data_IF_323586696524
#
_entry.id   IF_323586696524
#
_cell.length_a   1.000
_cell.length_b   1.000
_cell.length_c   1.000
_cell.angle_alpha   90.00
_cell.angle_beta   90.00
_cell.angle_gamma   90.00
#
_symmetry.space_group_name_H-M   'P 1'
#
loop_
_entity.id
_entity.type
_entity.pdbx_description
1 polymer ?
#
# COMPACT_ATOMS: atom_id res chain seq x y z
N UNK A 1 7.81 -29.62 -11.34
CA UNK A 1 7.07 -29.87 -10.56
C UNK A 1 6.33 -28.20 -10.18
N UNK A 2 5.34 -28.08 -11.19
CA UNK A 2 4.95 -26.29 -10.80
C UNK A 2 3.44 -26.52 -9.55
N UNK A 3 3.91 -25.97 -8.31
CA UNK A 3 3.08 -26.33 -7.59
C UNK A 3 1.82 -25.83 -7.55
N UNK A 4 0.37 -26.05 -7.80
CA UNK A 4 -0.18 -25.10 -7.94
C UNK A 4 -1.06 -25.09 -6.58
N UNK A 5 -0.66 -23.95 -6.08
CA UNK A 5 -1.73 -23.43 -5.04
C UNK A 5 -2.69 -22.73 -4.97
N UNK A 6 -3.63 -23.36 -5.77
CA UNK A 6 -5.00 -22.35 -5.50
C UNK A 6 -5.37 -21.95 -4.23
N UNK A 7 -5.11 -21.04 -3.70
CA UNK A 7 -5.58 -20.24 -2.66
C UNK A 7 -6.24 -19.73 -2.76
N UNK A 8 -7.86 -19.96 -2.34
CA UNK A 8 -9.18 -19.01 -1.92
C UNK A 8 -8.75 -17.86 -1.23
N UNK A 9 -7.88 -17.08 -2.12
CA UNK A 9 -7.87 -15.61 -1.36
C UNK A 9 -8.90 -15.38 -1.13
N UNK A 10 -9.51 -14.39 -0.35
CA UNK A 10 -10.73 -13.18 -0.35
C UNK A 10 -9.85 -12.06 -0.90
N UNK A 11 -10.09 -11.59 -1.91
CA UNK A 11 -9.69 -10.46 -3.06
C UNK A 11 -7.93 -9.97 -3.05
N UNK A 12 -7.96 -10.05 -3.85
CA UNK A 12 -6.30 -9.51 -4.34
C UNK A 12 -6.31 -7.67 -4.71
N UNK A 13 -5.64 -6.84 -3.36
CA UNK A 13 -5.43 -5.66 -3.69
C UNK A 13 -4.47 -5.13 -4.56
N UNK A 14 -4.52 -4.38 -5.67
CA UNK A 14 -3.38 -3.87 -6.15
C UNK A 14 -2.96 -2.53 -6.05
N UNK A 15 -1.65 -2.44 -5.71
CA UNK A 15 -1.34 -0.72 -4.99
C UNK A 15 -0.47 -0.39 -5.41
N UNK A 16 -0.62 0.77 -5.75
CA UNK A 16 0.44 1.32 -6.97
C UNK A 16 0.27 2.88 -6.25
N UNK A 17 2.01 2.93 -5.95
CA UNK A 17 2.57 4.35 -4.97
C UNK A 17 3.20 5.42 -5.72
N UNK A 18 2.73 6.28 -5.47
CA UNK A 18 3.39 7.36 -5.89
C UNK A 18 3.66 8.54 -4.63
N UNK A 19 5.05 9.17 -4.95
CA UNK A 19 5.49 10.53 -4.38
C UNK A 19 3.77 11.19 -3.69
N UNK A 20 3.20 11.31 -4.58
CA UNK A 20 2.15 12.17 -5.11
C UNK A 20 0.93 11.77 -4.80
N UNK A 21 0.39 10.38 -4.96
CA UNK A 21 -0.57 9.81 -5.26
C UNK A 21 -0.53 8.05 -4.92
N UNK A 22 -1.59 7.67 -4.11
CA UNK A 22 -1.95 6.25 -3.81
C UNK A 22 -2.92 5.53 -4.21
N UNK A 23 -2.97 4.87 -5.27
CA UNK A 23 -3.74 3.95 -5.43
C UNK A 23 -4.38 2.42 -5.11
N UNK A 24 -5.27 2.13 -4.73
CA UNK A 24 -5.35 0.57 -4.74
C UNK A 24 -7.44 0.52 -5.37
N UNK A 25 -6.43 -0.64 -6.11
CA UNK A 25 -7.44 -1.42 -7.00
C UNK A 25 -8.24 -2.85 -6.26
N UNK A 26 -9.23 -3.06 -6.10
CA UNK A 26 -9.70 -4.45 -5.60
C UNK A 26 -9.70 -4.81 -6.44
N UNK A 27 -9.09 -6.39 -6.90
CA UNK A 27 -9.36 -7.20 -8.16
C UNK A 27 -10.41 -7.77 -8.25
N UNK A 28 -10.83 -8.26 -7.23
CA UNK A 28 -12.92 -8.74 -6.59
C UNK A 28 -13.63 -8.10 -7.01
N UNK A 29 -13.90 -6.40 -6.63
CA UNK A 29 -14.98 -5.80 -6.90
C UNK A 29 -14.97 -4.78 -7.90
N UNK A 30 -13.40 -4.36 -8.18
CA UNK A 30 -13.41 -3.48 -9.07
C UNK A 30 -12.97 -2.30 -8.42
N UNK A 31 -13.63 -1.90 -7.30
CA UNK A 31 -13.94 -0.88 -6.47
C UNK A 31 -12.16 0.00 -6.81
N UNK A 32 -11.95 1.28 -6.79
CA UNK A 32 -10.72 1.70 -6.61
C UNK A 32 -11.00 2.81 -5.25
N UNK A 33 -9.54 2.71 -4.79
CA UNK A 33 -9.05 3.91 -3.87
C UNK A 33 -8.04 4.71 -4.90
N UNK A 34 -8.18 6.37 -4.59
CA UNK A 34 -7.46 6.88 -5.55
C UNK A 34 -7.25 8.60 -4.83
N UNK A 35 -6.09 8.54 -3.81
CA UNK A 35 -6.14 10.03 -3.17
C UNK A 35 -4.72 10.24 -3.17
N UNK A 36 -4.10 11.63 -2.51
CA UNK A 36 -2.40 11.83 -2.11
C UNK A 36 -2.29 10.94 -1.05
N UNK A 37 -1.32 10.55 -0.79
CA UNK A 37 -0.65 9.97 0.26
C UNK A 37 -0.35 10.32 1.51
N UNK A 38 -1.10 10.98 2.18
CA UNK A 38 -1.22 12.14 3.29
C UNK A 38 -2.06 11.74 4.65
N UNK A 39 -1.40 11.94 5.79
CA UNK A 39 -1.47 11.69 7.05
C UNK A 39 -1.77 12.78 7.77
N UNK A 40 -2.41 12.71 8.56
CA UNK A 40 -2.49 13.99 9.62
C UNK A 40 -2.27 13.53 11.09
N UNK A 41 -1.82 14.65 11.84
CA UNK A 41 -1.67 13.92 12.98
C UNK A 41 -2.38 15.42 13.95
N UNK A 42 -2.82 15.39 14.94
CA UNK A 42 -3.19 16.64 16.05
C UNK A 42 -2.06 16.83 16.69
N UNK A 43 -1.14 18.26 16.61
CA UNK A 43 -0.37 18.57 17.38
C UNK A 43 -0.72 18.80 19.00
N UNK A 44 -1.85 18.27 19.29
CA UNK A 44 -1.54 19.20 20.43
C UNK A 44 -1.13 19.00 21.54
N UNK A 45 0.07 17.63 21.77
CA UNK A 45 0.91 16.93 22.61
C UNK A 45 2.28 16.37 21.61
N UNK A 46 3.41 17.01 21.93
CA UNK A 46 4.17 16.59 21.21
C UNK A 46 4.50 14.22 22.08
N UNK A 47 3.85 13.89 22.73
CA UNK A 47 4.48 12.77 23.62
C UNK A 47 2.94 11.94 22.87
N UNK A 48 2.27 12.77 22.47
CA UNK A 48 0.51 11.66 21.79
C UNK A 48 0.30 12.63 20.23
N UNK A 49 0.29 11.94 19.45
CA UNK A 49 0.17 11.99 18.22
C UNK A 49 -0.87 11.30 17.90
N UNK A 50 -2.23 11.59 18.02
CA UNK A 50 -3.63 11.08 17.57
C UNK A 50 -3.76 11.55 15.94
N UNK A 51 -4.19 10.17 15.26
CA UNK A 51 -4.66 9.88 14.40
C UNK A 51 -5.83 11.11 13.73
N UNK A 52 -5.99 11.97 13.12
CA UNK A 52 -6.35 12.99 12.85
C UNK A 52 -7.62 12.72 11.51
N UNK A 53 -6.72 12.06 10.57
CA UNK A 53 -7.09 11.51 9.08
C UNK A 53 -5.91 11.39 8.15
N UNK A 54 -6.41 11.25 6.59
CA UNK A 54 -5.86 10.37 5.73
C UNK A 54 -6.19 10.99 4.59
N UNK A 55 -5.87 11.00 3.22
CA UNK A 55 -6.15 11.29 2.08
C UNK A 55 -6.07 12.92 1.63
N UNK A 56 -7.01 13.06 0.63
CA UNK A 56 -7.49 14.15 0.13
C UNK A 56 -7.34 15.09 1.18
N UNK A 57 -8.69 14.55 2.01
CA UNK A 57 -9.47 15.37 2.96
C UNK A 57 -8.45 16.24 4.38
N UNK A 58 -7.19 15.61 4.29
CA UNK A 58 -6.54 16.11 5.37
C UNK A 58 -5.47 17.71 4.68
N UNK A 59 -5.98 17.92 3.41
CA UNK A 59 -5.09 19.23 2.97
C UNK A 59 -6.54 20.24 3.37
N UNK A 60 -7.33 20.34 3.85
CA UNK A 60 -7.94 21.60 4.29
C UNK A 60 -8.03 22.13 5.71
N UNK A 61 -6.96 21.07 6.59
CA UNK A 61 -7.05 20.63 7.91
C UNK A 61 -6.06 22.17 8.03
N UNK A 62 -6.15 22.80 9.02
CA UNK A 62 -5.54 23.85 9.72
C UNK A 62 -4.20 23.66 10.27
N UNK A 63 -3.42 24.66 10.93
CA UNK A 63 -1.81 24.25 11.47
C UNK A 63 -1.93 23.58 12.56
N UNK A 64 -3.25 23.38 12.95
CA UNK A 64 -3.35 22.14 14.53
C UNK A 64 -2.89 21.22 14.12
N UNK A 65 -2.63 20.94 12.76
CA UNK A 65 -2.37 19.35 12.72
C UNK A 65 -0.90 18.96 11.67
N UNK A 66 -0.21 18.17 11.91
CA UNK A 66 0.72 17.61 11.39
C UNK A 66 0.57 16.69 10.52
N UNK A 67 0.81 17.41 8.77
CA UNK A 67 0.22 16.60 8.03
C UNK A 67 1.57 16.01 7.57
N UNK A 68 1.97 14.42 7.13
CA UNK A 68 3.15 13.73 6.17
C UNK A 68 2.79 12.96 5.17
N UNK A 69 3.64 12.97 4.25
CA UNK A 69 3.62 12.21 3.49
C UNK A 69 4.68 11.21 3.42
N UNK A 70 4.22 9.61 3.82
CA UNK A 70 5.36 8.63 4.22
C UNK A 70 6.59 8.37 2.79
N UNK A 71 5.79 8.73 1.77
CA UNK A 71 6.77 7.95 0.42
C UNK A 71 6.93 9.94 -0.28
N UNK A 72 7.50 10.52 0.58
CA UNK A 72 8.22 11.97 -0.18
C UNK A 72 9.76 11.72 0.35
N UNK A 73 10.85 11.03 -0.38
CA UNK A 73 11.66 10.62 -0.34
C UNK A 73 12.50 10.86 -1.38
N UNK A 74 14.02 11.37 -1.56
CA UNK A 74 14.57 11.87 -2.71
C UNK A 74 15.39 10.71 -3.31
N UNK A 75 15.20 9.63 -2.38
CA UNK A 75 16.33 8.31 -3.04
C UNK A 75 15.52 7.13 -2.68
N UNK A 76 14.41 7.05 -2.47
CA UNK A 76 13.45 5.84 -2.14
C UNK A 76 12.34 6.59 -1.83
N UNK A 77 10.88 5.55 -2.45
CA UNK A 77 10.10 5.59 -2.80
C UNK A 77 9.46 5.87 -1.15
N UNK A 78 9.96 4.95 -0.27
CA UNK A 78 9.54 4.94 1.71
C UNK A 78 10.93 6.44 2.45
N UNK A 79 9.60 6.85 3.05
CA UNK A 79 10.37 7.89 3.92
C UNK A 79 9.88 7.46 5.33
N UNK A 80 8.79 6.90 5.43
CA UNK A 80 8.36 6.65 6.91
C UNK A 80 8.06 5.15 6.72
N UNK A 81 7.92 4.26 7.26
CA UNK A 81 7.41 2.84 7.27
C UNK A 81 6.27 2.80 8.14
N UNK A 82 5.81 3.76 9.82
CA UNK A 82 5.01 3.68 10.27
C UNK A 82 4.25 4.01 9.85
N UNK A 83 4.23 5.95 9.64
CA UNK A 83 2.99 6.12 8.69
C UNK A 83 2.74 5.68 7.93
N UNK A 84 3.15 4.66 6.59
CA UNK A 84 3.14 4.77 5.65
C UNK A 84 2.15 3.06 5.84
N UNK A 85 2.94 2.36 7.11
CA UNK A 85 1.67 1.36 7.15
C UNK A 85 0.06 1.87 8.04
N UNK A 86 0.20 2.68 8.58
CA UNK A 86 -0.85 3.56 8.99
C UNK A 86 -1.76 3.98 7.79
N UNK A 87 -1.36 4.81 6.80
CA UNK A 87 -1.83 5.06 5.63
C UNK A 87 -2.52 3.99 4.58
N UNK A 88 -1.65 2.47 4.67
CA UNK A 88 -2.12 1.75 3.34
C UNK A 88 -3.05 0.71 4.49
N UNK A 89 -2.70 0.89 6.11
CA UNK A 89 -4.26 0.07 6.79
C UNK A 89 -5.64 0.78 6.63
N UNK A 90 -5.40 2.46 6.27
CA UNK A 90 -6.89 3.18 6.33
C UNK A 90 -7.24 3.10 5.07
N UNK A 91 -6.44 3.30 3.98
CA UNK A 91 -6.76 3.02 2.93
C UNK A 91 -7.48 1.78 2.42
N UNK A 92 -6.80 0.80 2.51
CA UNK A 92 -7.52 -0.75 2.44
C UNK A 92 -8.62 -0.88 3.01
N UNK A 93 -8.76 -0.62 4.41
CA UNK A 93 -9.57 -0.96 5.23
C UNK A 93 -11.54 0.53 4.39
N UNK A 94 -10.77 1.30 3.92
CA UNK A 94 -12.11 2.47 3.24
C UNK A 94 -12.43 1.94 2.28
N UNK A 95 -11.87 1.18 1.44
CA UNK A 95 -11.77 0.43 -0.02
C UNK A 95 -13.02 -0.73 0.53
N UNK A 96 -12.65 -1.70 1.63
CA UNK A 96 -13.57 -3.20 1.19
C UNK A 96 -14.22 -3.33 2.22
N UNK A 97 -14.87 -1.93 2.89
CA UNK A 97 -16.69 -1.71 3.46
C UNK A 97 -17.07 -2.87 4.56
N UNK A 98 -16.35 -3.99 4.67
CA UNK A 98 -16.42 -4.72 5.71
C UNK A 98 -15.40 -5.52 6.63
N UNK A 99 -16.39 -5.96 8.17
CA UNK A 99 -15.93 -6.58 8.82
C UNK A 99 -14.15 -7.41 8.48
N UNK A 100 -13.34 -7.03 8.95
CA UNK A 100 -12.02 -7.38 8.93
C UNK A 100 -11.23 -8.52 9.72
N UNK A 101 -11.88 -9.15 10.26
CA UNK A 101 -12.46 -10.59 11.31
C UNK A 101 -12.06 -11.44 10.66
N UNK A 102 -11.82 -12.21 9.14
CA UNK A 102 -11.35 -14.16 9.06
C UNK A 102 -10.95 -13.68 7.20
N UNK A 103 -10.73 -12.86 6.54
CA UNK A 103 -10.38 -13.43 5.17
C UNK A 103 -8.51 -12.52 5.41
N UNK A 104 -7.52 -13.19 5.01
CA UNK A 104 -6.27 -13.50 4.56
C UNK A 104 -6.02 -12.23 3.63
N UNK A 105 -5.82 -11.03 3.76
CA UNK A 105 -5.14 -9.91 2.69
C UNK A 105 -4.24 -9.94 2.31
N UNK A 106 -3.90 -10.38 0.55
CA UNK A 106 -2.98 -10.17 -0.43
C UNK A 106 -3.10 -8.79 -1.07
N UNK A 107 -1.57 -8.34 -0.83
CA UNK A 107 -1.71 -7.31 -1.86
C UNK A 107 -0.47 -7.43 -2.67
N UNK A 108 -0.55 -6.87 -3.71
CA UNK A 108 0.63 -6.47 -4.69
C UNK A 108 0.76 -4.83 -4.87
N UNK A 109 1.98 -5.18 -4.28
CA UNK A 109 2.41 -3.90 -4.16
C UNK A 109 3.57 -3.29 -5.31
N UNK A 110 3.06 -2.09 -5.99
CA UNK A 110 3.68 -1.41 -6.69
C UNK A 110 4.45 -0.07 -6.57
N UNK A 111 5.64 -0.07 -6.20
CA UNK A 111 6.03 1.56 -6.51
C UNK A 111 6.34 1.72 -8.23
N UNK A 112 5.63 2.77 -7.90
CA UNK A 112 5.14 3.41 -9.62
C UNK A 112 6.72 4.73 -10.32
N UNK A 113 7.09 4.82 -8.68
CA UNK A 113 8.88 6.01 -8.95
C UNK A 113 9.88 5.52 -8.29
N UNK A 114 11.12 6.06 -8.58
CA UNK A 114 12.34 5.80 -7.93
C UNK A 114 12.88 4.37 -7.70
N UNK A 115 12.67 3.48 -8.87
CA UNK A 115 12.33 2.07 -9.46
C UNK A 115 14.26 2.26 -10.52
N UNK A 116 15.12 2.82 -10.03
CA UNK A 116 16.45 2.88 -10.97
C UNK A 116 17.14 1.68 -11.12
N UNK A 117 16.48 1.13 -11.92
CA UNK A 117 17.01 -0.50 -12.51
C UNK A 117 16.01 -1.31 -11.43
N UNK A 118 15.58 -1.43 -10.65
CA UNK A 118 14.16 -2.19 -9.97
C UNK A 118 14.99 -1.68 -8.60
N UNK A 119 13.98 -2.63 -7.48
CA UNK A 119 14.25 -2.43 -5.95
C UNK A 119 15.19 -2.69 -5.54
N UNK A 120 16.24 -2.41 -4.49
CA UNK A 120 17.12 -2.97 -3.59
C UNK A 120 16.37 -3.51 -2.84
N UNK A 121 17.35 -4.53 -2.43
CA UNK A 121 16.93 -5.31 -1.24
C UNK A 121 16.38 -5.00 -0.16
N UNK A 122 16.90 -3.23 0.32
CA UNK A 122 16.48 -2.79 1.35
C UNK A 122 15.20 -2.16 1.63
N UNK A 123 14.86 -1.58 0.33
CA UNK A 123 13.64 -1.00 -0.50
C UNK A 123 12.54 -2.41 -0.21
N UNK A 124 12.89 -3.06 -1.07
CA UNK A 124 12.00 -4.42 -0.86
C UNK A 124 11.55 -4.61 0.11
N UNK A 125 12.57 -5.08 1.26
CA UNK A 125 12.52 -5.11 3.26
C UNK A 125 11.47 -3.86 3.99
N UNK A 126 11.83 -2.90 3.34
CA UNK A 126 11.07 -1.67 3.59
C UNK A 126 8.86 -2.07 3.10
N UNK A 127 9.51 -2.29 2.06
CA UNK A 127 7.67 -1.95 1.27
C UNK A 127 7.12 -3.74 2.51
N UNK A 128 7.80 -4.80 2.22
CA UNK A 128 7.31 -5.61 2.93
C UNK A 128 7.08 -5.58 4.22
N UNK A 129 7.65 -4.79 4.94
CA UNK A 129 7.24 -4.32 6.55
C UNK A 129 6.61 -3.44 6.47
N UNK A 130 6.19 -2.51 6.23
CA UNK A 130 5.36 -1.34 6.21
C UNK A 130 3.74 -2.37 5.72
N UNK A 131 3.85 -3.50 4.46
CA UNK A 131 2.18 -3.86 4.28
C UNK A 131 2.83 -4.77 5.27
N UNK A 132 3.19 -5.28 5.83
CA UNK A 132 2.90 -6.41 7.33
C UNK A 132 2.43 -5.80 8.47
N UNK A 133 2.90 -4.71 8.56
CA UNK A 133 2.63 -3.81 9.74
C UNK A 133 1.29 -2.94 9.46
N UNK A 134 0.68 -3.38 8.36
CA UNK A 134 -0.15 -2.65 8.07
C UNK A 134 -1.79 -4.01 8.00
N UNK A 135 -1.21 -4.91 8.30
CA UNK A 135 -2.15 -6.19 8.41
C UNK A 135 -1.95 -7.04 7.22
N UNK A 136 -1.52 -6.70 6.13
CA UNK A 136 -1.21 -7.82 4.73
C UNK A 136 -0.71 -9.11 5.68
N UNK A 137 -1.37 -9.89 4.82
CA UNK A 137 -1.07 -11.57 5.42
C UNK A 137 0.01 -11.93 3.82
N UNK A 138 -0.36 -11.67 2.96
CA UNK A 138 0.81 -11.98 1.79
C UNK A 138 1.33 -10.66 1.06
N UNK A 139 2.28 -10.52 0.70
CA UNK A 139 2.84 -9.71 0.23
C UNK A 139 3.66 -9.87 -1.29
N UNK A 140 3.52 -9.21 -2.28
CA UNK A 140 4.06 -9.15 -3.46
C UNK A 140 4.58 -7.77 -4.09
N UNK A 141 6.17 -7.74 -4.34
CA UNK A 141 6.20 -6.57 -4.98
C UNK A 141 6.42 -6.84 -6.39
N UNK A 142 6.08 -6.06 -7.12
CA UNK A 142 5.67 -5.43 -8.71
C UNK A 142 6.78 -4.51 -8.63
N UNK A 143 7.25 -4.38 -10.15
CA UNK A 143 7.72 -2.91 -10.45
C UNK A 143 8.26 -2.50 -12.26
N UNK A 144 7.08 -3.91 -12.44
CA UNK A 144 6.68 -3.46 -14.20
C UNK A 144 6.07 -2.35 -14.38
N UNK A 145 5.72 -3.02 -16.03
CA UNK A 145 4.46 -2.10 -16.63
C UNK A 145 2.98 -2.33 -15.38
N UNK A 146 2.48 -1.21 -15.24
CA UNK A 146 1.36 -1.56 -14.61
C UNK A 146 0.21 -2.74 -15.06
N UNK A 147 -0.33 -3.63 -14.54
CA UNK A 147 -0.68 -4.52 -14.35
C UNK A 147 -2.77 -4.00 -14.81
N UNK A 148 -3.33 -4.98 -15.40
CA UNK A 148 -4.81 -4.34 -15.81
C UNK A 148 -5.59 -5.42 -14.49
N UNK A 149 -6.97 -5.02 -14.49
CA UNK A 149 -7.14 -5.85 -13.22
C UNK A 149 -7.85 -7.39 -13.38
N UNK A 150 -7.39 -7.93 -14.95
CA UNK A 150 -7.88 -9.17 -15.19
C UNK A 150 -7.19 -9.92 -15.12
N UNK A 151 -5.75 -9.04 -14.81
CA UNK A 151 -4.28 -9.70 -14.55
C UNK A 151 -4.06 -9.71 -13.19
N UNK A 152 -4.74 -9.12 -11.95
CA UNK A 152 -5.02 -9.73 -10.61
C UNK A 152 -5.34 -10.94 -10.21
N UNK A 153 -5.52 -11.83 -10.76
CA UNK A 153 -6.03 -13.28 -10.59
C UNK A 153 -4.60 -13.68 -10.07
N UNK A 154 -3.99 -13.85 -8.63
CA UNK A 154 -2.89 -14.59 -8.60
C UNK A 154 -2.55 -16.23 -8.88
N UNK A 155 -3.21 -17.02 -9.62
CA UNK A 155 -3.04 -18.52 -9.62
C UNK A 155 -2.01 -18.65 -10.79
N UNK A 156 -1.97 -17.13 -11.85
CA UNK A 156 -1.01 -16.70 -13.11
C UNK A 156 0.39 -15.51 -12.98
N UNK A 157 0.24 -14.64 -12.09
CA UNK A 157 1.67 -13.94 -11.70
C UNK A 157 3.20 -14.31 -12.17
N UNK A 158 3.30 -15.03 -13.10
CA UNK A 158 4.36 -15.77 -13.51
C UNK A 158 5.16 -14.51 -14.56
N UNK A 159 5.07 -13.25 -13.68
CA UNK A 159 6.06 -11.90 -14.87
C UNK A 159 7.22 -11.84 -13.91
N UNK A 160 8.60 -11.87 -14.48
CA UNK A 160 10.00 -11.81 -14.02
C UNK A 160 10.12 -10.71 -12.87
N UNK A 161 9.43 -9.87 -12.79
CA UNK A 161 9.84 -8.75 -11.70
C UNK A 161 8.42 -8.77 -10.63
N UNK A 162 7.78 -9.78 -10.04
CA UNK A 162 7.06 -10.93 -9.42
C UNK A 162 8.49 -11.29 -8.18
N UNK A 163 8.16 -10.88 -6.80
CA UNK A 163 9.32 -11.69 -5.61
C UNK A 163 8.22 -11.98 -4.84
N UNK A 164 7.80 -13.07 -4.52
CA UNK A 164 7.13 -13.56 -3.33
C UNK A 164 8.41 -13.77 -2.26
N UNK A 165 7.92 -13.40 -0.97
CA UNK A 165 8.80 -13.13 -0.06
C UNK A 165 8.56 -14.61 1.13
#
# INVERSE_FOLDING_TARGET
MLTRFSYAYGSTLYVQIWNDRLRILDGKTGNTFDESPLVAWHADKPWRKRFAGFGDDVKTLDESHLIKNPFDHPRSLIADIETGAILLRCAMTSLIQRNFFTSRIQVILHPMECVEGGLTSVEQKAFKTMAHDAGVSDVFLYWGEPLEAHQLNVDGLSTPHLQQG
#
